data_IF_184115395990
#
_entry.id   IF_184115395990
#
_cell.length_a   1.000
_cell.length_b   1.000
_cell.length_c   1.000
_cell.angle_alpha   90.00
_cell.angle_beta   90.00
_cell.angle_gamma   90.00
#
_symmetry.space_group_name_H-M   'P 1'
#
loop_
_entity.id
_entity.type
_entity.pdbx_description
1 polymer ?
#
# COMPACT_ATOMS: atom_id res chain seq x y z
N UNK A 1 -18.74 -1.43 5.94
CA UNK A 1 -17.47 -2.37 6.32
C UNK A 1 -16.18 -2.01 5.74
N UNK A 2 -14.82 -2.95 6.51
CA UNK A 2 -13.42 -2.55 5.95
C UNK A 2 -13.29 -2.95 4.77
N UNK A 3 -11.89 -4.18 4.45
CA UNK A 3 -11.70 -4.56 3.33
C UNK A 3 -11.32 -6.17 3.34
N UNK A 4 -11.71 -7.06 2.67
CA UNK A 4 -10.80 -8.64 2.91
C UNK A 4 -9.55 -8.76 2.25
N UNK A 5 -8.79 -9.02 3.33
CA UNK A 5 -7.08 -8.78 2.87
C UNK A 5 -6.79 -9.82 2.56
N UNK A 6 -6.69 -10.22 0.92
CA UNK A 6 -6.30 -11.77 0.25
C UNK A 6 -4.65 -12.02 0.40
N UNK A 7 -4.30 -13.70 1.30
CA UNK A 7 -3.20 -14.11 0.98
C UNK A 7 -3.39 -14.97 0.28
N UNK A 8 -2.19 -15.77 -0.18
CA UNK A 8 -2.08 -17.17 -1.05
C UNK A 8 -1.54 -18.19 -0.54
N UNK A 9 -2.62 -19.34 -0.39
CA UNK A 9 -1.40 -19.95 -0.11
C UNK A 9 -0.28 -20.93 -0.62
N UNK A 10 0.78 -21.63 0.28
CA UNK A 10 2.17 -22.09 -0.77
C UNK A 10 2.00 -22.73 -1.79
N UNK A 11 1.04 -23.25 -2.25
CA UNK A 11 0.66 -23.77 -3.45
C UNK A 11 1.22 -23.42 -4.70
N UNK A 12 1.19 -22.05 -4.10
CA UNK A 12 0.91 -20.80 -5.56
C UNK A 12 2.58 -20.30 -5.08
N UNK A 13 3.71 -21.10 -4.46
CA UNK A 13 4.80 -20.67 -4.46
C UNK A 13 5.67 -20.05 -5.76
N UNK A 14 5.22 -20.36 -7.09
CA UNK A 14 5.90 -19.92 -8.21
C UNK A 14 5.14 -19.24 -9.01
N UNK A 15 4.15 -18.04 -8.23
CA UNK A 15 3.84 -17.42 -8.99
C UNK A 15 2.25 -17.99 -8.40
N UNK A 16 1.12 -16.77 -8.22
CA UNK A 16 -0.32 -16.78 -7.78
C UNK A 16 -1.22 -16.06 -9.31
N UNK A 17 -1.39 -14.94 -9.19
CA UNK A 17 -1.91 -14.79 -11.29
C UNK A 17 -1.35 -14.62 -12.08
N UNK A 18 0.40 -15.37 -11.62
CA UNK A 18 1.29 -15.22 -12.73
C UNK A 18 1.61 -16.68 -13.22
N UNK A 19 1.19 -17.65 -12.30
CA UNK A 19 1.92 -18.41 -12.18
C UNK A 19 2.12 -19.69 -13.76
N UNK A 20 3.09 -20.50 -13.91
CA UNK A 20 3.47 -20.95 -14.96
C UNK A 20 2.39 -21.72 -15.50
N UNK A 21 1.63 -22.71 -14.81
CA UNK A 21 0.56 -23.80 -14.56
C UNK A 21 -0.41 -22.97 -15.15
N UNK A 22 -1.13 -22.94 -16.19
CA UNK A 22 -2.71 -22.86 -16.42
C UNK A 22 -3.90 -22.94 -15.63
N UNK A 23 -3.79 -24.09 -15.23
CA UNK A 23 -4.64 -24.82 -13.85
C UNK A 23 -4.45 -23.74 -12.71
N UNK A 24 -3.17 -23.71 -12.09
CA UNK A 24 -2.75 -22.82 -11.15
C UNK A 24 -2.84 -21.16 -10.95
N UNK A 25 -2.48 -21.16 -12.03
CA UNK A 25 -3.45 -19.93 -12.37
C UNK A 25 -4.56 -19.45 -12.39
N UNK A 26 -5.26 -20.14 -12.90
CA UNK A 26 -7.01 -19.96 -12.56
C UNK A 26 -7.37 -20.09 -11.48
N UNK A 27 -6.73 -20.99 -10.56
CA UNK A 27 -7.27 -21.26 -9.05
C UNK A 27 -6.64 -20.04 -8.16
N UNK A 28 -5.91 -19.48 -8.52
CA UNK A 28 -5.30 -18.05 -7.89
C UNK A 28 -6.13 -17.13 -8.17
N UNK A 29 -7.08 -16.55 -9.53
CA UNK A 29 -8.32 -15.87 -9.84
C UNK A 29 -9.15 -16.14 -8.95
N UNK A 30 -9.60 -17.47 -9.21
CA UNK A 30 -11.09 -17.80 -9.08
C UNK A 30 -11.22 -17.68 -6.90
N UNK A 31 -9.78 -18.09 -6.27
CA UNK A 31 -9.42 -17.51 -5.04
C UNK A 31 -9.98 -15.97 -4.31
N UNK A 32 -9.39 -15.25 -5.46
CA UNK A 32 -9.67 -13.69 -5.40
C UNK A 32 -10.68 -13.37 -5.76
N UNK A 33 -11.79 -14.23 -6.51
CA UNK A 33 -12.80 -13.95 -6.95
C UNK A 33 -14.15 -14.08 -5.65
N UNK A 34 -13.42 -15.49 -4.97
CA UNK A 34 -14.15 -15.64 -3.88
C UNK A 34 -14.17 -15.19 -2.92
N UNK A 35 -12.68 -14.32 -2.71
CA UNK A 35 -12.45 -13.37 -1.76
C UNK A 35 -13.42 -12.04 -1.86
N UNK A 36 -14.11 -11.77 -2.72
CA UNK A 36 -14.97 -10.65 -3.42
C UNK A 36 -16.48 -10.98 -2.71
N UNK A 37 -16.80 -12.45 -3.25
CA UNK A 37 -18.09 -13.06 -2.45
C UNK A 37 -17.92 -12.97 -1.12
N UNK A 38 -17.25 -12.92 -0.33
CA UNK A 38 -16.74 -13.40 1.15
C UNK A 38 -16.89 -11.22 1.38
N UNK A 39 -16.31 -10.39 0.86
CA UNK A 39 -16.38 -9.02 1.03
C UNK A 39 -17.43 -8.95 0.72
N UNK A 40 -18.59 -9.18 0.00
CA UNK A 40 -19.96 -8.68 -0.02
C UNK A 40 -20.71 -9.60 0.95
N UNK A 41 -20.48 -10.62 1.32
CA UNK A 41 -21.06 -11.57 2.59
C UNK A 41 -20.86 -10.74 3.67
N UNK A 42 -19.69 -9.79 4.16
CA UNK A 42 -19.13 -9.53 5.36
C UNK A 42 -19.92 -7.77 5.19
N UNK A 43 -20.26 -7.25 4.04
CA UNK A 43 -20.29 -5.68 4.04
C UNK A 43 -19.42 -5.10 3.38
N UNK A 44 -18.12 -5.46 2.96
CA UNK A 44 -16.96 -4.94 2.20
C UNK A 44 -16.87 -4.68 1.26
N UNK A 45 -16.66 -3.23 0.76
CA UNK A 45 -16.15 -2.60 -1.05
C UNK A 45 -15.01 -2.81 -1.21
N UNK A 46 -14.35 -3.59 -0.71
CA UNK A 46 -13.10 -4.08 -1.03
C UNK A 46 -12.13 -5.17 -0.78
N UNK A 47 -11.36 -5.51 -2.10
CA UNK A 47 -10.29 -6.99 -1.46
C UNK A 47 -9.38 -5.86 -1.52
N UNK A 48 -7.97 -6.35 -0.83
CA UNK A 48 -6.76 -5.76 -0.62
C UNK A 48 -5.81 -7.37 -1.41
N UNK A 49 -5.38 -7.39 -2.69
CA UNK A 49 -4.75 -8.02 -3.05
C UNK A 49 -3.09 -8.21 -2.55
N UNK A 50 -2.96 -8.55 -1.72
CA UNK A 50 -1.35 -8.71 -1.89
C UNK A 50 -0.67 -10.46 -2.26
N UNK A 51 -0.02 -10.66 -2.77
CA UNK A 51 0.62 -11.82 -3.27
C UNK A 51 2.02 -12.23 -3.21
N UNK A 52 2.38 -12.99 -2.38
CA UNK A 52 3.68 -13.23 -1.86
C UNK A 52 4.85 -13.80 -2.68
N UNK A 53 4.09 -14.44 -3.78
CA UNK A 53 4.77 -15.04 -5.17
C UNK A 53 4.56 -14.50 -6.44
N UNK A 54 3.69 -13.34 -6.61
CA UNK A 54 4.15 -13.12 -8.20
C UNK A 54 5.22 -12.17 -8.46
N UNK A 55 6.46 -12.79 -8.70
CA UNK A 55 7.23 -12.39 -8.98
C UNK A 55 9.08 -14.08 -9.30
N UNK A 56 9.83 -13.31 -9.08
CA UNK A 56 11.33 -13.96 -9.56
C UNK A 56 12.23 -13.45 -8.50
N UNK A 57 13.19 -14.56 -8.56
CA UNK A 57 14.62 -14.39 -8.18
C UNK A 57 15.55 -14.56 -8.59
N UNK A 58 15.48 -15.17 -10.26
CA UNK A 58 16.83 -15.36 -10.73
C UNK A 58 16.92 -14.39 -11.99
N UNK A 59 18.24 -13.88 -12.56
CA UNK A 59 18.29 -13.21 -13.78
C UNK A 59 17.81 -14.67 -14.99
N UNK A 60 17.02 -14.09 -15.81
CA UNK A 60 16.09 -15.31 -17.00
C UNK A 60 15.39 -16.23 -16.01
N UNK A 61 14.96 -15.73 -14.83
CA UNK A 61 13.95 -17.12 -14.56
C UNK A 61 12.50 -16.95 -15.03
N UNK A 62 11.99 -15.43 -15.45
CA UNK A 62 10.93 -15.92 -16.40
C UNK A 62 10.95 -14.89 -17.57
N UNK A 63 9.36 -14.73 -18.37
CA UNK A 63 9.43 -13.64 -19.18
C UNK A 63 8.95 -12.68 -18.54
N UNK A 64 9.54 -11.42 -18.21
CA UNK A 64 8.62 -10.35 -18.09
C UNK A 64 7.72 -9.67 -19.03
N UNK A 65 7.33 -9.67 -20.14
CA UNK A 65 6.67 -9.25 -20.93
C UNK A 65 5.10 -10.36 -20.25
N UNK A 66 5.67 -11.36 -20.40
CA UNK A 66 4.49 -12.73 -20.15
C UNK A 66 3.63 -12.42 -18.84
N UNK A 67 4.80 -12.26 -17.85
CA UNK A 67 4.56 -12.44 -16.55
C UNK A 67 3.33 -11.00 -16.25
N UNK A 68 3.59 -10.30 -16.75
CA UNK A 68 3.11 -8.86 -16.85
C UNK A 68 1.57 -8.89 -17.53
N UNK A 69 1.14 -9.29 -18.63
CA UNK A 69 0.32 -9.16 -19.58
C UNK A 69 -0.84 -10.58 -18.57
N UNK A 70 -0.14 -11.13 -17.76
CA UNK A 70 -0.81 -12.68 -16.87
C UNK A 70 -1.31 -12.30 -15.77
N UNK A 71 -0.43 -11.16 -15.03
CA UNK A 71 -1.13 -10.29 -13.96
C UNK A 71 -2.02 -9.25 -14.23
N UNK A 72 -1.72 -8.40 -15.60
CA UNK A 72 -3.22 -7.72 -16.17
C UNK A 72 -4.81 -8.34 -16.40
N UNK A 73 -4.15 -9.53 -16.99
CA UNK A 73 -5.48 -10.16 -17.59
C UNK A 73 -6.00 -10.46 -16.31
N UNK A 74 -5.85 -11.13 -15.39
CA UNK A 74 -6.13 -11.78 -13.67
C UNK A 74 -6.91 -10.30 -13.66
N UNK A 75 -6.06 -9.73 -12.91
CA UNK A 75 -7.08 -8.33 -12.45
C UNK A 75 -8.28 -7.67 -13.49
N UNK A 76 -8.07 -7.76 -14.32
CA UNK A 76 -9.03 -7.29 -14.96
C UNK A 76 -10.43 -8.33 -15.35
N UNK A 77 -9.69 -9.62 -14.98
CA UNK A 77 -10.91 -10.60 -14.99
C UNK A 77 -11.59 -10.46 -13.52
N UNK A 78 -11.10 -10.43 -12.51
CA UNK A 78 -11.49 -9.91 -11.30
C UNK A 78 -12.94 -8.93 -11.00
N UNK A 79 -12.04 -8.10 -11.98
CA UNK A 79 -12.69 -6.39 -12.08
C UNK A 79 -13.60 -6.48 -12.68
N UNK A 80 -13.86 -7.04 -14.12
CA UNK A 80 -15.14 -7.35 -14.36
C UNK A 80 -16.27 -8.53 -14.24
N UNK A 81 -15.71 -9.41 -13.34
CA UNK A 81 -16.78 -10.14 -12.68
C UNK A 81 -17.37 -9.73 -11.43
N UNK A 82 -16.51 -8.80 -10.91
CA UNK A 82 -17.30 -7.62 -9.45
C UNK A 82 -17.32 -6.29 -9.69
N UNK A 83 -17.90 -5.87 -10.74
CA UNK A 83 -17.76 -4.12 -10.77
C UNK A 83 -17.95 -4.05 -9.86
N UNK A 84 -18.98 -3.96 -8.72
CA UNK A 84 -19.31 -3.18 -8.02
C UNK A 84 -18.20 -3.23 -6.03
N UNK A 85 -17.00 -4.24 -6.53
CA UNK A 85 -16.57 -4.61 -5.85
C UNK A 85 -14.70 -3.61 -5.98
N UNK A 86 -14.09 -2.92 -5.12
CA UNK A 86 -12.71 -2.45 -5.49
C UNK A 86 -12.03 -3.36 -5.01
N UNK A 87 -10.70 -3.48 -6.18
CA UNK A 87 -9.77 -4.54 -6.35
C UNK A 87 -8.23 -3.49 -6.17
N UNK A 88 -8.08 -3.59 -4.91
CA UNK A 88 -6.53 -3.40 -4.71
C UNK A 88 -5.34 -3.84 -4.62
N UNK A 89 -4.42 -3.38 -5.45
CA UNK A 89 -2.65 -4.19 -5.13
C UNK A 89 -2.45 -3.21 -4.32
N UNK A 90 -1.68 -4.08 -3.19
CA UNK A 90 -0.64 -3.91 -2.16
C UNK A 90 0.57 -4.42 -2.74
N UNK A 91 1.58 -3.68 -3.55
CA UNK A 91 2.36 -3.90 -3.87
C UNK A 91 3.58 -4.10 -2.53
N UNK A 92 4.95 -4.45 -3.16
CA UNK A 92 5.97 -5.11 -2.12
C UNK A 92 6.97 -5.39 -2.98
N UNK A 93 8.45 -4.31 -2.62
CA UNK A 93 9.52 -4.55 -3.43
C UNK A 93 10.52 -5.92 -3.42
N UNK A 94 10.19 -6.75 -2.39
CA UNK A 94 11.11 -7.62 -1.76
C UNK A 94 10.25 -8.28 -0.72
N UNK A 95 10.81 -9.75 -0.22
CA UNK A 95 10.24 -10.63 0.57
C UNK A 95 10.66 -11.93 0.44
N UNK A 96 10.56 -12.30 1.81
CA UNK A 96 11.47 -13.67 2.17
C UNK A 96 10.75 -15.12 0.93
N UNK A 97 9.83 -14.75 0.40
CA UNK A 97 9.02 -15.78 -0.45
C UNK A 97 9.46 -15.59 -1.77
N UNK A 98 9.85 -13.93 -2.40
CA UNK A 98 10.17 -13.57 -4.15
C UNK A 98 10.91 -12.42 -3.61
N UNK A 99 12.04 -12.68 -4.30
CA UNK A 99 12.86 -11.71 -3.69
C UNK A 99 12.76 -10.47 -4.98
N UNK A 100 12.47 -10.61 -6.13
CA UNK A 100 11.84 -9.54 -7.01
C UNK A 100 10.30 -9.72 -7.58
N UNK A 101 9.56 -8.88 -7.03
CA UNK A 101 8.20 -9.02 -7.21
C UNK A 101 8.18 -8.03 -8.70
N UNK A 102 6.60 -8.71 -9.41
CA UNK A 102 6.37 -7.99 -10.69
C UNK A 102 6.24 -6.58 -10.98
N UNK A 103 5.37 -6.77 -9.60
CA UNK A 103 5.49 -4.52 -9.30
C UNK A 103 5.99 -4.37 -8.01
N UNK A 104 7.07 -3.59 -8.18
CA UNK A 104 7.87 -3.44 -7.04
C UNK A 104 7.96 -1.87 -6.16
N UNK A 105 7.03 -1.06 -6.73
CA UNK A 105 7.71 0.16 -6.48
C UNK A 105 5.78 1.15 -6.93
N UNK A 106 5.76 1.44 -6.07
CA UNK A 106 4.49 2.95 -6.48
C UNK A 106 4.07 3.00 -7.92
N UNK A 107 5.47 3.73 -8.67
CA UNK A 107 5.79 3.51 -10.13
C UNK A 107 5.07 2.49 -11.34
N UNK A 108 5.33 1.62 -10.82
CA UNK A 108 4.87 0.33 -10.94
C UNK A 108 3.40 -0.07 -11.10
N UNK A 109 3.08 0.17 -9.81
CA UNK A 109 1.63 0.16 -9.48
C UNK A 109 1.01 1.12 -10.11
N UNK A 110 1.29 2.01 -10.58
CA UNK A 110 0.46 3.37 -11.25
C UNK A 110 0.42 2.97 -12.37
N UNK A 111 1.62 2.10 -13.18
CA UNK A 111 1.88 1.85 -14.87
C UNK A 111 0.79 0.16 -14.62
N UNK A 112 0.62 -0.25 -13.96
CA UNK A 112 -0.35 -1.80 -13.73
C UNK A 112 -1.74 -1.28 -13.64
N UNK A 113 -2.08 0.11 -12.77
CA UNK A 113 -3.63 0.47 -12.48
C UNK A 113 -3.60 1.14 -14.62
N UNK A 114 -2.67 2.02 -14.99
CA UNK A 114 -3.27 2.16 -16.41
C UNK A 114 -3.36 0.86 -17.15
N UNK A 115 -2.68 -0.43 -17.08
CA UNK A 115 -2.75 -1.36 -17.66
C UNK A 115 -4.04 -2.17 -17.71
N UNK A 116 -4.68 -2.55 -16.42
CA UNK A 116 -5.50 -3.11 -16.20
C UNK A 116 -6.83 -2.42 -16.67
N UNK A 117 -6.84 -1.00 -16.45
CA UNK A 117 -7.60 0.01 -16.76
C UNK A 117 -9.09 -0.15 -16.94
N UNK A 118 -9.62 -0.56 -15.62
CA UNK A 118 -11.01 -0.56 -14.90
C UNK A 118 -10.94 0.19 -13.55
N UNK A 119 -12.32 0.69 -13.42
CA UNK A 119 -12.39 1.74 -12.20
C UNK A 119 -12.53 1.55 -11.21
N UNK A 120 -12.31 0.04 -10.94
CA UNK A 120 -12.73 -0.62 -9.76
C UNK A 120 -11.25 -1.12 -9.51
N UNK A 121 -10.20 -1.03 -10.18
CA UNK A 121 -8.75 -1.33 -9.86
C UNK A 121 -7.99 0.03 -9.56
N UNK A 122 -7.64 -0.29 -8.43
CA UNK A 122 -6.46 1.00 -7.34
C UNK A 122 -5.55 0.09 -6.35
N UNK A 123 -4.82 0.74 -5.63
CA UNK A 123 -3.81 0.93 -5.03
C UNK A 123 -4.67 0.46 -3.62
N UNK A 124 -3.65 -0.44 -2.15
CA UNK A 124 -3.49 -0.33 -1.03
C UNK A 124 -2.05 0.16 -0.74
N UNK A 125 -1.72 1.24 -0.48
CA UNK A 125 -0.34 1.09 -0.14
C UNK A 125 0.44 1.24 1.20
N UNK A 126 1.05 0.48 1.62
CA UNK A 126 2.04 0.14 2.66
C UNK A 126 3.21 1.09 3.04
N UNK A 127 2.99 1.53 4.06
CA UNK A 127 4.18 2.26 4.53
C UNK A 127 5.99 1.93 4.49
N UNK A 128 5.72 0.71 4.97
CA UNK A 128 6.65 -0.08 5.14
C UNK A 128 7.29 -0.63 3.69
N UNK A 129 6.14 -0.99 2.72
CA UNK A 129 6.78 -1.22 1.81
C UNK A 129 7.72 -0.28 0.70
N UNK A 130 6.50 1.07 0.69
CA UNK A 130 7.01 2.15 0.34
C UNK A 130 8.17 2.48 1.04
N UNK A 131 8.74 2.22 2.14
CA UNK A 131 9.64 2.68 2.69
C UNK A 131 10.93 1.44 2.18
N UNK A 132 10.87 0.44 1.94
CA UNK A 132 12.03 -0.66 1.32
C UNK A 132 11.91 -0.49 0.28
N UNK A 133 11.12 0.05 -0.73
CA UNK A 133 11.36 0.45 -2.21
C UNK A 133 12.35 1.44 -2.59
N UNK A 134 12.75 2.34 -1.14
CA UNK A 134 13.63 3.83 -1.37
C UNK A 134 12.51 4.79 -1.90
N UNK A 135 11.14 4.56 -1.50
CA UNK A 135 10.27 6.05 -2.13
C UNK A 135 10.05 6.79 -0.47
N UNK A 136 9.70 8.30 -1.40
CA UNK A 136 9.24 9.29 -0.33
C UNK A 136 7.29 8.68 -0.19
N UNK A 137 6.77 8.28 0.71
CA UNK A 137 5.77 7.59 0.95
C UNK A 137 4.66 9.01 0.80
N UNK A 138 4.81 10.05 1.11
CA UNK A 138 3.87 11.11 0.70
C UNK A 138 4.22 11.65 -0.43
N UNK A 139 5.35 11.61 -1.83
CA UNK A 139 5.08 11.16 -3.22
C UNK A 139 4.46 10.50 -3.72
N UNK A 140 4.45 9.44 -3.07
CA UNK A 140 4.04 7.81 -3.47
C UNK A 140 2.09 8.22 -3.05
N UNK A 141 1.66 8.33 -2.16
CA UNK A 141 0.61 8.94 -2.02
C UNK A 141 0.16 9.94 -2.94
N UNK A 142 0.82 10.59 -3.32
CA UNK A 142 0.30 11.85 -3.89
C UNK A 142 0.29 11.31 -5.27
N UNK A 143 0.85 10.55 -5.86
CA UNK A 143 0.96 9.90 -7.29
C UNK A 143 -0.15 8.64 -7.46
N UNK A 144 -0.70 8.05 -6.58
CA UNK A 144 -1.69 7.17 -6.56
C UNK A 144 -3.14 7.99 -6.74
N UNK A 145 -3.33 9.26 -5.66
CA UNK A 145 -4.56 10.02 -6.12
C UNK A 145 -5.76 9.41 -5.41
N UNK A 146 -6.46 9.39 -6.91
CA UNK A 146 -7.97 9.16 -6.86
C UNK A 146 -8.06 7.66 -7.11
N UNK A 147 -6.63 6.91 -7.28
CA UNK A 147 -6.33 5.75 -7.08
C UNK A 147 -6.29 4.58 -5.93
N UNK A 148 -6.12 5.38 -4.89
CA UNK A 148 -5.68 5.30 -3.81
C UNK A 148 -6.56 4.36 -3.01
N UNK A 149 -7.49 3.29 -2.46
CA UNK A 149 -8.25 2.73 -2.00
C UNK A 149 -8.28 2.34 -0.06
N UNK A 150 -6.82 1.95 -0.82
CA UNK A 150 -6.49 1.74 1.60
C UNK A 150 -5.33 2.15 1.72
N UNK A 151 -4.75 2.35 2.74
CA UNK A 151 -3.25 2.62 3.43
C UNK A 151 -3.01 1.91 4.46
N UNK A 152 -2.14 1.07 4.53
CA UNK A 152 -1.24 0.15 5.50
C UNK A 152 -0.42 1.08 6.23
N UNK A 153 -0.64 1.88 7.33
CA UNK A 153 0.34 2.67 8.28
C UNK A 153 0.97 1.60 9.55
N UNK A 154 2.58 1.65 9.14
CA UNK A 154 3.38 1.16 9.92
C UNK A 154 4.62 1.98 9.86
N UNK A 155 5.41 1.82 10.57
CA UNK A 155 6.81 2.64 10.29
C UNK A 155 7.79 1.63 10.38
N UNK A 156 9.38 1.96 9.96
CA UNK A 156 10.12 0.93 10.33
C UNK A 156 11.80 1.99 9.49
N UNK A 157 12.77 0.95 9.94
CA UNK A 157 13.77 1.30 9.08
C UNK A 157 14.45 0.89 7.60
N UNK A 158 14.77 2.07 7.06
CA UNK A 158 15.10 1.40 5.36
C UNK A 158 16.28 0.21 6.05
N UNK A 159 16.15 -0.94 5.77
CA UNK A 159 17.16 -1.74 4.90
C UNK A 159 16.22 -3.00 3.97
N UNK A 160 17.28 -3.22 3.06
CA UNK A 160 16.76 -3.98 1.90
C UNK A 160 16.29 -5.61 2.65
N UNK A 161 15.08 -5.34 1.90
CA UNK A 161 14.10 -6.79 2.36
C UNK A 161 14.42 -7.36 4.02
N UNK A 162 14.22 -6.14 4.57
CA UNK A 162 13.10 -6.11 6.21
C UNK A 162 11.86 -5.06 6.34
N UNK A 163 10.80 -5.92 6.43
CA UNK A 163 9.79 -4.86 6.87
C UNK A 163 9.57 -4.83 8.53
N UNK A 164 9.90 -4.05 9.02
CA UNK A 164 9.59 -3.98 10.57
C UNK A 164 8.42 -3.75 11.44
N UNK A 165 7.85 -3.44 10.34
CA UNK A 165 6.01 -3.24 11.01
C UNK A 165 6.04 -2.60 12.08
N UNK A 166 6.51 -1.88 12.79
CA UNK A 166 6.71 -0.88 14.13
C UNK A 166 5.52 -0.11 13.75
N UNK A 167 5.20 0.99 14.91
CA UNK A 167 4.11 1.70 15.48
C UNK A 167 4.07 2.86 14.67
N UNK A 168 3.31 3.42 13.41
CA UNK A 168 3.23 4.82 12.87
C UNK A 168 3.98 6.06 13.39
N UNK A 169 4.68 6.30 12.66
CA UNK A 169 5.52 8.06 13.09
C UNK A 169 6.28 7.47 14.27
N UNK A 170 6.73 6.05 14.68
CA UNK A 170 7.89 6.09 15.44
C UNK A 170 9.37 6.52 15.28
N UNK A 171 9.50 6.27 14.24
CA UNK A 171 10.75 6.11 13.69
C UNK A 171 11.06 7.64 12.91
N UNK A 172 9.86 7.80 11.62
CA UNK A 172 9.80 8.81 11.22
C UNK A 172 8.54 9.54 11.51
N UNK A 173 8.33 10.62 12.16
CA UNK A 173 7.26 11.24 12.45
C UNK A 173 7.34 12.67 11.49
N UNK A 174 8.25 13.22 10.83
CA UNK A 174 8.02 14.20 9.87
C UNK A 174 7.28 13.62 8.81
N UNK A 175 7.75 11.94 8.53
CA UNK A 175 7.31 11.57 7.44
C UNK A 175 5.70 11.43 7.48
N UNK A 176 5.52 10.92 8.97
CA UNK A 176 4.02 10.37 9.39
C UNK A 176 3.07 11.57 8.96
N UNK A 177 3.62 12.67 9.64
CA UNK A 177 2.79 14.16 9.61
C UNK A 177 2.77 14.54 8.02
N UNK A 178 3.43 14.40 6.83
CA UNK A 178 3.56 14.49 5.83
C UNK A 178 2.60 13.73 5.00
N UNK A 179 2.15 11.96 5.50
CA UNK A 179 1.57 11.10 5.11
C UNK A 179 0.15 11.64 5.33
N UNK A 180 -0.22 11.65 6.40
CA UNK A 180 -1.66 12.35 6.78
C UNK A 180 -1.72 13.59 5.92
N UNK A 181 -0.88 14.87 5.82
CA UNK A 181 -0.95 15.95 4.81
C UNK A 181 -1.49 15.33 3.62
N UNK A 182 -0.73 14.33 3.11
CA UNK A 182 -1.06 14.28 1.30
C UNK A 182 -2.41 13.27 1.31
N UNK A 183 -2.73 12.64 2.23
CA UNK A 183 -3.66 12.03 2.14
C UNK A 183 -5.37 12.90 2.40
N UNK A 184 -5.11 13.76 3.28
CA UNK A 184 -6.24 15.23 3.41
C UNK A 184 -5.76 15.59 1.87
N UNK A 185 -4.54 16.11 1.61
CA UNK A 185 -4.66 16.83 -0.16
C UNK A 185 -5.32 15.55 -0.92
N UNK A 186 -5.53 14.60 -1.30
CA UNK A 186 -6.05 13.99 -1.72
C UNK A 186 -7.41 13.62 -1.92
N UNK A 187 -7.97 14.19 -0.78
CA UNK A 187 -9.20 13.91 -0.60
C UNK A 187 -9.22 12.66 -0.24
N UNK A 188 -8.58 11.84 0.62
CA UNK A 188 -8.48 10.13 0.83
C UNK A 188 -9.84 9.62 1.51
N UNK A 189 -10.59 8.93 1.53
CA UNK A 189 -12.05 8.64 2.27
C UNK A 189 -11.90 7.09 2.18
N UNK A 190 -10.65 6.61 1.99
CA UNK A 190 -10.66 5.09 2.53
C UNK A 190 -10.42 4.91 4.14
N UNK A 191 -9.85 3.49 3.70
CA UNK A 191 -9.77 3.20 5.75
C UNK A 191 -7.83 2.95 5.78
N UNK A 192 -7.74 3.53 7.31
CA UNK A 192 -6.67 3.28 7.24
C UNK A 192 -6.40 1.69 7.96
N UNK A 193 -5.27 0.64 8.00
CA UNK A 193 -5.07 -0.21 8.67
C UNK A 193 -3.94 -0.28 9.30
N UNK A 194 -3.69 -0.73 10.01
CA UNK A 194 -2.33 -0.68 11.27
C UNK A 194 -2.19 -2.69 10.83
N UNK A 195 -1.19 -2.44 9.90
CA UNK A 195 0.04 -3.46 9.64
C UNK A 195 1.09 -3.17 10.49
N UNK A 196 1.19 -3.62 11.86
CA UNK A 196 2.32 -3.33 12.61
C UNK A 196 2.68 -5.24 13.08
N UNK A 197 3.53 -5.45 13.66
CA UNK A 197 4.24 -6.50 14.03
C UNK A 197 4.53 -6.51 15.93
N UNK A 198 3.72 -6.29 16.34
CA UNK A 198 3.75 -6.56 18.15
C UNK A 198 4.54 -7.53 18.31
N UNK A 199 5.90 -8.29 17.98
CA UNK A 199 6.35 -9.21 18.53
C UNK A 199 6.91 -8.85 19.78
N UNK A 200 6.81 -8.11 20.09
CA UNK A 200 7.94 -7.35 21.95
C UNK A 200 6.73 -6.89 22.77
N UNK A 201 5.00 -6.47 22.11
CA UNK A 201 4.57 -5.38 22.38
C UNK A 201 2.60 -6.29 23.26
N UNK A 202 2.12 -5.60 23.68
CA UNK A 202 1.09 -5.60 23.97
C UNK A 202 0.34 -5.37 22.82
N UNK A 203 -0.38 -6.44 22.50
CA UNK A 203 -1.05 -6.42 20.51
C UNK A 203 -2.18 -4.98 20.92
N UNK A 204 -2.92 -5.04 21.72
CA UNK A 204 -3.85 -4.08 22.30
C UNK A 204 -3.43 -3.08 22.34
N UNK A 205 -2.72 -2.85 23.55
CA UNK A 205 -2.14 -1.44 23.54
C UNK A 205 -1.16 -0.92 22.52
N UNK A 206 -0.91 -1.76 21.64
CA UNK A 206 -0.22 -0.69 20.36
C UNK A 206 -0.95 -0.51 19.27
N UNK A 207 -1.97 -0.97 19.26
CA UNK A 207 -3.49 -0.63 18.39
C UNK A 207 -4.24 0.75 19.14
N UNK A 208 -4.43 0.45 20.59
CA UNK A 208 -4.77 1.75 20.69
C UNK A 208 -3.88 3.33 21.16
N UNK A 209 -2.43 2.97 21.13
CA UNK A 209 -1.42 3.73 20.49
C UNK A 209 -1.44 4.55 19.33
N UNK A 210 -1.72 3.62 18.10
CA UNK A 210 -1.68 3.59 17.27
C UNK A 210 -2.93 4.29 16.70
N UNK A 211 -4.46 4.14 17.05
CA UNK A 211 -5.13 5.07 16.89
C UNK A 211 -5.31 6.28 17.31
N UNK A 212 -4.28 6.49 18.25
CA UNK A 212 -4.47 7.59 19.36
C UNK A 212 -3.28 9.05 18.67
N UNK A 213 -2.17 8.07 17.76
CA UNK A 213 -1.16 8.60 16.98
C UNK A 213 -1.49 8.97 15.77
N UNK A 214 -2.50 8.41 15.13
CA UNK A 214 -2.74 8.86 13.79
C UNK A 214 -4.05 9.60 13.74
N UNK A 215 -4.48 10.06 15.14
CA UNK A 215 -5.64 10.62 14.77
C UNK A 215 -4.88 12.31 15.56
N UNK A 216 -3.84 12.21 16.52
CA UNK A 216 -2.73 13.13 16.51
C UNK A 216 -2.64 14.14 15.25
N UNK A 217 -1.49 13.04 14.10
CA UNK A 217 -1.26 13.78 13.43
C UNK A 217 -1.69 13.96 12.41
N UNK A 218 -3.08 13.41 11.94
CA UNK A 218 -4.43 13.86 11.16
C UNK A 218 -4.91 15.69 11.85
N UNK A 219 -4.82 15.19 12.17
CA UNK A 219 -4.99 16.54 13.33
C UNK A 219 -4.00 17.97 12.94
N UNK A 220 -3.03 17.35 13.64
CA UNK A 220 -2.01 17.92 13.35
C UNK A 220 -1.26 18.54 11.90
N UNK A 221 -1.66 17.80 10.59
CA UNK A 221 -1.38 17.84 8.97
C UNK A 221 -2.83 18.95 9.13
N UNK A 222 -4.07 18.97 9.22
CA UNK A 222 -5.00 20.01 8.90
C UNK A 222 -4.42 21.36 9.66
N UNK A 223 -3.75 21.78 10.49
CA UNK A 223 -3.84 22.65 10.78
C UNK A 223 -2.40 23.92 10.01
N UNK A 224 -2.14 22.65 9.19
CA UNK A 224 -0.22 23.78 8.57
C UNK A 224 -0.88 24.71 8.09
N UNK A 225 -0.54 25.67 7.47
CA UNK A 225 -0.70 27.13 7.30
C UNK A 225 -0.74 26.60 5.76
N UNK A 226 -1.62 27.35 5.16
CA UNK A 226 -1.32 26.46 3.57
C UNK A 226 -0.47 28.18 2.68
N UNK A 227 -0.77 29.04 3.03
CA UNK A 227 0.44 30.10 2.83
C UNK A 227 1.59 30.02 2.92
N UNK A 228 1.80 29.44 4.61
CA UNK A 228 3.60 29.31 4.27
C UNK A 228 3.69 27.93 3.94
N UNK A 229 3.04 27.08 3.49
CA UNK A 229 3.10 25.61 2.37
C UNK A 229 3.58 25.88 1.65
N UNK A 230 3.03 27.31 0.83
CA UNK A 230 3.08 27.66 -0.48
C UNK A 230 4.20 28.49 -0.80
N UNK A 231 4.67 29.21 0.29
CA UNK A 231 5.60 29.89 0.77
C UNK A 231 7.02 29.11 -0.07
N UNK A 232 6.84 27.84 1.03
CA UNK A 232 7.59 27.10 1.21
C UNK A 232 8.01 26.29 -0.32
N UNK A 233 6.91 25.97 -0.80
CA UNK A 233 7.30 25.01 -1.87
C UNK A 233 8.18 25.57 -3.24
N UNK A 234 7.45 27.02 -2.87
CA UNK A 234 7.57 28.57 -4.18
C UNK A 234 9.42 28.80 -4.43
N UNK A 235 9.68 28.47 -3.09
CA UNK A 235 10.99 28.83 -2.33
C UNK A 235 11.94 27.60 -2.34
N UNK A 236 11.78 26.35 -2.86
CA UNK A 236 12.43 25.07 -2.00
C UNK A 236 12.83 25.36 -0.85
N UNK A 237 12.20 25.98 0.28
CA UNK A 237 13.21 25.77 1.72
C UNK A 237 13.17 25.40 2.53
N UNK A 238 13.93 24.39 2.72
CA UNK A 238 14.13 23.22 3.63
C UNK A 238 13.97 23.58 5.14
N UNK A 239 15.15 24.56 5.19
CA UNK A 239 15.23 25.21 6.62
C UNK A 239 13.39 25.57 7.33
N UNK A 240 12.98 26.29 6.76
CA UNK A 240 11.34 26.66 6.56
C UNK A 240 10.45 24.95 6.66
N UNK A 241 10.53 24.34 6.21
CA UNK A 241 9.93 23.35 5.86
C UNK A 241 9.82 22.68 7.01
N UNK A 242 11.48 22.31 7.59
CA UNK A 242 11.80 21.53 8.90
C UNK A 242 11.29 22.25 10.12
N UNK A 243 11.54 23.33 10.24
CA UNK A 243 10.93 24.32 11.16
C UNK A 243 9.05 23.97 11.27
N UNK A 244 8.09 24.10 10.42
CA UNK A 244 6.99 24.37 10.08
C UNK A 244 6.66 22.58 10.60
N UNK A 245 7.50 21.56 10.34
CA UNK A 245 7.46 20.10 10.47
C UNK A 245 7.59 20.29 12.27
N UNK A 246 8.43 21.10 12.94
CA UNK A 246 9.03 20.99 14.56
C UNK A 246 7.99 21.95 14.88
N UNK A 247 7.33 22.92 14.72
CA UNK A 247 6.39 23.43 14.95
C UNK A 247 5.22 22.60 15.47
N UNK A 248 4.67 21.57 14.11
CA UNK A 248 3.46 20.55 13.79
C UNK A 248 3.53 19.65 15.09
N UNK A 249 4.78 19.12 15.04
CA UNK A 249 5.38 18.05 15.96
C UNK A 249 5.13 18.52 17.40
N UNK A 250 5.16 19.39 18.04
CA UNK A 250 5.57 19.83 19.37
C UNK A 250 3.94 19.97 19.70
N UNK A 251 2.86 19.80 18.89
CA UNK A 251 1.35 20.45 19.17
C UNK A 251 0.61 18.40 19.31
N UNK A 252 1.78 17.58 19.32
CA UNK A 252 0.74 16.25 19.22
C UNK A 252 0.93 15.82 20.49
#
# INVERSE_FOLDING_TARGET
>A
AGAVCLRYPSKFARGAMNHPEKQLQQEAIELTKEAANVARELGCGEVVVWSAFDGYDYPFQVNYDEKWKELVEAFRECCDAFPDIKFSLEYKPTDENTRFFTVPSTGAAMLLVSHVDRPNFGLTLDVGHMLMSGENPGQSIAMAGSKLFGVQLNDGYTRLAAEDGLMFGSVHPGMALEIMYQLRRIGFSGHFYFDTFPQRSDPVKEAEYNIERVKSFWLASGRLSKERLTAIWKDHDAIAALRLVDEALRSL
#
